data_IF_457929839177
#
_entry.id   IF_457929839177
#
_cell.length_a   1.000
_cell.length_b   1.000
_cell.length_c   1.000
_cell.angle_alpha   90.00
_cell.angle_beta   90.00
_cell.angle_gamma   90.00
#
_symmetry.space_group_name_H-M   'P 1'
#
loop_
_entity.id
_entity.type
_entity.pdbx_description
1 polymer ?
#
# COMPACT_ATOMS: atom_id res chain seq x y z
N UNK A 1 -10.96 -18.00 15.32
CA UNK A 1 -10.57 -16.85 15.22
C UNK A 1 -8.74 -16.78 15.21
N UNK A 2 -8.84 -16.13 13.72
CA UNK A 2 -7.43 -15.72 13.55
C UNK A 2 -7.75 -14.61 12.38
N UNK A 3 -7.58 -13.68 12.92
CA UNK A 3 -7.65 -12.43 12.27
C UNK A 3 -6.55 -11.16 12.33
N UNK A 4 -5.38 -11.40 11.50
CA UNK A 4 -4.68 -10.29 12.10
C UNK A 4 -3.08 -10.47 11.23
N UNK A 5 -2.52 -10.54 10.03
CA UNK A 5 -1.42 -10.27 9.48
C UNK A 5 -1.78 -9.95 7.85
N UNK A 6 -2.25 -8.67 8.22
CA UNK A 6 -2.21 -8.16 6.71
C UNK A 6 -1.09 -8.54 5.78
N UNK A 7 -1.40 -8.75 4.82
CA UNK A 7 -0.52 -9.66 3.88
C UNK A 7 0.14 -8.16 3.18
N UNK A 8 1.06 -8.60 2.74
CA UNK A 8 2.10 -7.30 2.05
C UNK A 8 1.62 -7.38 0.55
N UNK A 9 1.18 -8.05 -0.28
CA UNK A 9 0.75 -7.79 -1.58
C UNK A 9 -0.73 -6.76 -1.40
N UNK A 10 -1.04 -6.77 -0.57
CA UNK A 10 -2.36 -5.95 0.36
C UNK A 10 -1.68 -4.25 0.30
N UNK A 11 -0.78 -4.39 0.60
CA UNK A 11 -0.11 -2.56 0.35
C UNK A 11 0.37 -1.80 -0.62
N UNK A 12 0.70 -2.92 -2.12
CA UNK A 12 0.71 -2.59 -3.24
C UNK A 12 -0.50 -2.86 -4.32
N UNK A 13 -1.46 -3.14 -3.45
CA UNK A 13 -2.77 -3.71 -4.38
C UNK A 13 -3.92 -3.41 -3.70
N UNK A 14 -4.14 -3.31 -2.36
CA UNK A 14 -4.96 -2.75 -1.93
C UNK A 14 -4.80 -1.19 -0.90
N UNK A 15 -3.31 -0.60 -0.77
CA UNK A 15 -2.91 0.57 -0.46
C UNK A 15 -2.71 0.54 1.10
N UNK A 16 -1.49 0.33 1.50
CA UNK A 16 -1.74 1.53 2.48
C UNK A 16 -2.44 2.99 3.20
N UNK A 17 -2.94 3.53 3.83
CA UNK A 17 -4.11 4.60 3.90
C UNK A 17 -4.20 4.77 2.82
N UNK A 18 -5.57 4.11 2.27
CA UNK A 18 -6.46 4.65 1.31
C UNK A 18 -6.93 6.28 1.36
N UNK A 19 -6.26 7.23 2.31
CA UNK A 19 -6.87 8.71 3.39
C UNK A 19 -4.97 9.15 3.12
N UNK A 20 -4.43 9.05 2.11
CA UNK A 20 -2.94 9.73 2.55
C UNK A 20 -3.26 11.47 2.73
N UNK A 21 -4.32 11.90 2.18
CA UNK A 21 -4.68 13.20 1.28
C UNK A 21 -5.69 13.68 2.59
N UNK A 22 -6.43 12.61 3.41
CA UNK A 22 -7.72 13.15 4.60
C UNK A 22 -6.92 12.73 6.40
N UNK A 23 -7.17 13.74 6.82
CA UNK A 23 -7.69 12.82 8.75
C UNK A 23 -8.65 11.45 8.24
N UNK A 24 -7.96 10.96 9.03
CA UNK A 24 -9.41 10.03 9.54
C UNK A 24 -10.80 10.66 9.88
N UNK A 25 -11.13 9.91 9.65
CA UNK A 25 -12.63 10.74 10.73
C UNK A 25 -12.94 11.54 9.88
N UNK A 26 -12.84 12.67 8.49
CA UNK A 26 -12.89 14.03 7.78
C UNK A 26 -14.37 14.22 8.00
N UNK A 27 -15.04 13.29 7.42
CA UNK A 27 -16.49 13.61 7.10
C UNK A 27 -16.95 13.84 8.25
N UNK A 28 -16.76 13.04 9.39
CA UNK A 28 -17.71 13.56 10.72
C UNK A 28 -17.42 14.67 11.33
N UNK A 29 -15.83 15.13 10.84
CA UNK A 29 -14.87 16.28 11.29
C UNK A 29 -15.88 17.32 10.36
N UNK A 30 -15.95 17.30 9.29
CA UNK A 30 -16.90 18.52 8.53
C UNK A 30 -18.21 18.62 8.70
N UNK A 31 -18.81 17.71 9.13
CA UNK A 31 -20.60 17.29 9.75
C UNK A 31 -20.64 18.07 11.36
N UNK A 32 -19.38 18.15 11.65
CA UNK A 32 -19.23 18.01 13.25
C UNK A 32 -18.83 19.89 13.26
N UNK A 33 -17.96 20.45 12.75
CA UNK A 33 -17.51 21.54 13.17
C UNK A 33 -17.56 22.79 12.43
N UNK A 34 -18.57 22.24 10.88
CA UNK A 34 -18.76 23.16 10.06
C UNK A 34 -20.46 23.87 10.78
N UNK A 35 -20.68 24.78 10.24
CA UNK A 35 -22.01 25.15 10.95
C UNK A 35 -22.84 25.66 9.49
N UNK A 36 -22.64 26.30 8.81
CA UNK A 36 -23.19 27.15 7.49
C UNK A 36 -23.77 25.56 6.91
N UNK A 37 -24.71 25.30 6.57
CA UNK A 37 -25.63 24.05 6.25
C UNK A 37 -25.34 23.98 4.87
N UNK A 38 -25.07 25.29 4.08
CA UNK A 38 -25.09 25.26 3.00
C UNK A 38 -23.65 24.64 2.21
N UNK A 39 -22.70 25.27 2.34
CA UNK A 39 -21.10 25.37 2.31
C UNK A 39 -21.12 24.16 3.10
N UNK A 40 -21.62 23.32 4.25
CA UNK A 40 -21.12 21.94 4.39
C UNK A 40 -21.30 21.10 3.65
N UNK A 41 -22.95 21.47 2.75
CA UNK A 41 -23.56 20.67 1.42
C UNK A 41 -22.40 20.24 0.36
N UNK A 42 -22.04 21.43 0.13
CA UNK A 42 -21.12 21.80 -0.83
C UNK A 42 -19.90 20.71 -0.50
N UNK A 43 -19.35 20.98 0.66
CA UNK A 43 -17.99 20.09 1.07
C UNK A 43 -18.45 18.74 0.79
N UNK A 44 -19.16 18.33 1.89
CA UNK A 44 -19.68 17.11 1.55
C UNK A 44 -20.18 16.41 -0.14
N UNK A 45 -20.44 17.21 -0.72
CA UNK A 45 -20.74 16.38 -2.01
C UNK A 45 -19.00 16.38 -2.74
N UNK A 46 -18.71 17.19 -2.72
CA UNK A 46 -17.20 17.46 -3.12
C UNK A 46 -16.25 15.72 -2.55
N UNK A 47 -16.30 15.84 -1.64
CA UNK A 47 -15.98 14.64 -0.39
C UNK A 47 -16.96 13.43 -0.56
N UNK A 48 -17.80 13.25 -1.52
CA UNK A 48 -18.56 11.77 -1.72
C UNK A 48 -17.75 11.52 -3.11
N UNK A 49 -17.63 12.49 -4.06
CA UNK A 49 -16.92 12.43 -5.09
C UNK A 49 -15.28 11.82 -5.27
N UNK A 50 -14.70 12.54 -4.10
CA UNK A 50 -12.95 11.62 -4.13
C UNK A 50 -13.35 10.29 -3.56
N UNK A 51 -14.45 9.66 -2.92
CA UNK A 51 -15.12 8.35 -2.05
C UNK A 51 -15.20 7.28 -3.84
N UNK A 52 -16.00 8.00 -4.63
CA UNK A 52 -15.77 7.53 -6.12
C UNK A 52 -14.78 7.43 -6.62
N UNK A 53 -14.35 8.03 -6.78
CA UNK A 53 -12.67 7.91 -7.26
C UNK A 53 -11.89 7.00 -6.94
N UNK A 54 -12.00 6.68 -5.75
CA UNK A 54 -11.43 5.78 -5.04
C UNK A 54 -12.10 4.35 -4.98
N UNK A 55 -13.04 4.40 -5.24
CA UNK A 55 -14.17 2.96 -5.56
C UNK A 55 -13.38 2.74 -7.19
N UNK A 56 -13.41 3.62 -8.12
CA UNK A 56 -13.21 3.34 -8.82
C UNK A 56 -11.52 2.76 -9.33
N UNK A 57 -10.91 3.16 -8.72
CA UNK A 57 -9.43 2.92 -8.51
C UNK A 57 -9.07 1.44 -7.63
N UNK A 58 -9.74 1.13 -6.16
CA UNK A 58 -9.68 -0.09 -6.15
C UNK A 58 -10.64 -0.98 -7.21
N UNK A 59 -11.58 -0.95 -7.79
CA UNK A 59 -11.68 -1.71 -8.81
C UNK A 59 -10.78 -2.22 -9.89
N UNK A 60 -9.93 -1.04 -10.48
CA UNK A 60 -8.90 -1.44 -10.93
C UNK A 60 -7.71 -1.98 -10.17
N UNK A 61 -7.55 -2.05 -9.06
CA UNK A 61 -6.38 -2.29 -7.99
C UNK A 61 -6.75 -4.11 -8.02
N UNK A 62 -8.36 -4.17 -7.71
CA UNK A 62 -8.41 -5.74 -7.83
C UNK A 62 -8.47 -6.53 -8.75
N UNK A 63 -8.29 -5.70 -10.35
CA UNK A 63 -7.95 -6.39 -11.58
C UNK A 63 -7.00 -6.93 -11.58
N UNK A 64 -5.84 -5.72 -11.56
CA UNK A 64 -4.40 -5.90 -11.38
C UNK A 64 -4.20 -6.73 -10.47
N UNK A 65 -4.67 -7.11 -9.21
CA UNK A 65 -4.01 -8.27 -7.97
C UNK A 65 -4.47 -9.43 -8.88
N UNK A 66 -5.54 -9.34 -9.20
CA UNK A 66 -5.87 -11.13 -10.22
C UNK A 66 -4.91 -11.16 -11.36
N UNK A 67 -4.49 -10.06 -12.38
CA UNK A 67 -3.54 -10.02 -13.22
C UNK A 67 -2.18 -10.53 -12.90
N UNK A 68 -1.71 -9.57 -11.65
CA UNK A 68 -0.77 -10.31 -11.06
C UNK A 68 -0.87 -11.52 -10.68
N UNK A 69 -1.53 -12.62 -10.16
CA UNK A 69 -1.94 -12.94 -9.86
C UNK A 69 -1.41 -14.47 -10.98
N UNK A 70 -1.75 -14.34 -12.24
CA UNK A 70 -1.50 -15.07 -13.07
C UNK A 70 -0.61 -14.72 -13.88
N UNK A 71 0.57 -13.66 -13.62
CA UNK A 71 1.51 -13.65 -14.04
C UNK A 71 2.46 -14.50 -13.73
N UNK A 72 2.32 -14.14 -12.20
CA UNK A 72 3.59 -14.28 -11.04
C UNK A 72 3.40 -15.50 -10.80
N UNK A 73 2.41 -17.03 -10.97
CA UNK A 73 2.19 -18.14 -10.91
C UNK A 73 2.88 -18.97 -12.40
N UNK A 74 2.92 -17.86 -13.27
CA UNK A 74 3.68 -19.00 -14.74
C UNK A 74 5.04 -18.08 -14.69
N UNK A 75 5.63 -19.54 -14.42
CA UNK A 75 7.37 -20.10 -14.95
C UNK A 75 7.43 -19.27 -16.32
N UNK A 76 6.90 -19.01 -17.03
CA UNK A 76 7.00 -18.52 -18.42
C UNK A 76 7.40 -17.08 -18.66
N UNK A 77 6.51 -16.27 -17.29
CA UNK A 77 6.93 -14.85 -16.98
C UNK A 77 7.77 -14.67 -17.19
N UNK A 78 8.84 -13.31 -18.10
CA UNK A 78 9.23 -12.60 -18.35
C UNK A 78 9.50 -11.21 -17.25
N UNK A 79 11.01 -10.96 -17.18
CA UNK A 79 10.99 -9.45 -16.39
C UNK A 79 10.66 -8.77 -17.05
N UNK A 80 10.57 -8.28 -18.10
CA UNK A 80 9.62 -7.29 -19.16
C UNK A 80 8.30 -7.46 -19.01
N UNK A 81 7.30 -8.43 -18.57
CA UNK A 81 6.56 -8.63 -18.10
C UNK A 81 5.96 -8.11 -16.84
N UNK A 82 6.40 -8.49 -15.95
CA UNK A 82 6.18 -7.90 -14.40
C UNK A 82 6.56 -6.33 -14.56
N UNK A 83 7.96 -5.83 -14.66
CA UNK A 83 8.02 -4.56 -15.29
C UNK A 83 7.24 -4.02 -16.02
N UNK A 84 6.79 -4.08 -17.09
CA UNK A 84 5.37 -3.64 -17.68
C UNK A 84 4.11 -3.66 -16.96
N UNK A 85 3.96 -4.31 -16.10
CA UNK A 85 2.89 -4.79 -14.93
C UNK A 85 2.68 -3.76 -14.35
N UNK A 86 3.63 -3.74 -13.77
CA UNK A 86 4.39 -2.69 -12.31
C UNK A 86 4.27 -1.58 -13.11
N UNK A 87 4.85 -0.99 -13.91
CA UNK A 87 4.67 0.43 -14.50
C UNK A 87 3.04 0.89 -14.80
N UNK A 88 2.17 -0.11 -15.33
CA UNK A 88 0.89 0.16 -16.11
C UNK A 88 0.13 0.45 -14.12
N UNK A 89 0.50 -0.18 -13.50
CA UNK A 89 0.37 0.16 -11.90
C UNK A 89 0.51 1.22 -11.39
N UNK A 90 1.64 1.64 -11.53
CA UNK A 90 2.33 3.19 -11.12
C UNK A 90 2.12 4.04 -11.83
N UNK A 91 1.65 4.02 -12.79
CA UNK A 91 0.75 4.98 -13.70
C UNK A 91 -0.89 5.15 -13.39
N UNK A 92 -1.35 4.52 -13.27
CA UNK A 92 -2.84 4.08 -13.30
C UNK A 92 -2.93 4.93 -11.26
N UNK A 93 -2.10 4.72 -10.56
CA UNK A 93 -1.44 5.29 -9.33
C UNK A 93 -1.40 6.88 -8.89
N UNK A 94 -0.47 7.52 -9.95
CA UNK A 94 0.24 8.56 -9.86
C UNK A 94 -1.48 9.46 -10.72
N UNK A 95 -2.21 8.53 -12.23
CA UNK A 95 -3.25 9.56 -12.07
C UNK A 95 -4.54 9.74 -10.78
N UNK A 96 -4.65 8.71 -10.65
CA UNK A 96 -5.66 8.11 -9.05
C UNK A 96 -4.93 9.77 -8.17
N UNK A 97 -3.74 9.56 -7.25
CA UNK A 97 -3.08 10.49 -6.83
C UNK A 97 -3.26 12.12 -7.26
N UNK A 98 -3.30 12.60 -8.58
CA UNK A 98 -3.13 13.38 -8.98
C UNK A 98 -5.02 14.15 -8.53
N UNK A 99 -5.53 13.30 -9.02
CA UNK A 99 -7.53 13.46 -9.13
C UNK A 99 -7.40 13.73 -7.38
N UNK A 100 -7.00 13.07 -6.53
CA UNK A 100 -7.19 12.75 -5.43
C UNK A 100 -6.42 14.62 -4.66
N UNK A 101 -5.46 14.89 -4.87
CA UNK A 101 -4.70 16.30 -4.55
C UNK A 101 -5.22 17.18 -5.18
N UNK A 102 -6.50 17.04 -6.49
CA UNK A 102 -6.58 18.51 -7.10
C UNK A 102 -8.03 18.31 -6.16
N UNK A 103 -8.87 17.50 -5.80
CA UNK A 103 -9.96 17.19 -5.08
C UNK A 103 -9.93 17.63 -3.49
N UNK A 104 -8.30 17.39 -2.91
CA UNK A 104 -7.88 17.75 -1.55
C UNK A 104 -7.91 19.06 -1.84
N UNK A 105 -7.60 20.28 -2.50
CA UNK A 105 -7.12 21.19 -2.78
C UNK A 105 -8.53 22.01 -2.64
N UNK A 106 -9.51 21.74 -3.82
CA UNK A 106 -11.18 22.12 -3.86
C UNK A 106 -11.79 22.27 -2.51
N UNK A 107 -11.91 21.24 -1.69
CA UNK A 107 -12.73 20.88 -0.64
C UNK A 107 -11.95 21.64 0.51
N UNK A 108 -10.62 21.67 0.53
CA UNK A 108 -10.04 22.94 1.80
C UNK A 108 -9.93 24.46 1.34
N UNK A 109 -10.12 24.21 0.65
CA UNK A 109 -10.17 26.30 0.40
C UNK A 109 -11.67 26.39 0.59
N UNK A 110 -12.53 25.36 0.88
CA UNK A 110 -14.45 25.47 1.37
C UNK A 110 -13.94 25.52 2.68
N UNK A 111 -12.96 25.04 3.52
CA UNK A 111 -12.79 24.98 5.43
C UNK A 111 -12.53 26.70 5.56
N UNK A 112 -12.44 26.88 6.55
CA UNK A 112 -11.88 27.82 7.38
C UNK A 112 -10.96 27.01 7.87
N UNK A 113 -9.86 27.87 8.25
CA UNK A 113 -8.40 27.11 9.25
C UNK A 113 -8.62 27.09 10.84
N UNK A 114 -9.32 27.63 11.62
CA UNK A 114 -9.96 27.16 12.60
C UNK A 114 -10.75 26.09 12.56
N UNK A 115 -12.27 25.54 11.79
CA UNK A 115 -12.64 24.44 11.41
C UNK A 115 -11.64 23.44 11.15
N UNK A 116 -10.51 23.64 10.51
CA UNK A 116 -9.64 22.65 9.95
C UNK A 116 -8.67 22.28 11.47
N UNK A 117 -8.17 23.14 12.11
CA UNK A 117 -7.05 22.92 13.26
C UNK A 117 -8.65 22.08 14.17
N UNK A 118 -10.13 22.49 14.26
CA UNK A 118 -10.97 21.27 15.09
C UNK A 118 -11.52 19.95 14.38
N UNK A 119 -11.07 19.48 13.17
CA UNK A 119 -11.64 18.55 12.61
C UNK A 119 -9.91 17.66 13.00
N UNK A 120 -8.69 18.51 12.85
CA UNK A 120 -7.19 17.47 13.21
C UNK A 120 -7.36 17.02 14.29
N UNK A 121 -7.83 17.88 15.57
CA UNK A 121 -7.72 17.92 16.61
C UNK A 121 -8.46 16.44 17.46
N UNK A 122 -9.69 16.60 16.75
CA UNK A 122 -10.68 15.18 16.79
C UNK A 122 -10.12 13.74 15.96
N UNK A 123 -9.08 14.31 14.99
CA UNK A 123 -8.73 12.88 14.55
C UNK A 123 -7.58 12.30 15.60
N UNK A 124 -6.66 12.68 16.15
CA UNK A 124 -5.78 12.57 17.03
C UNK A 124 -6.12 11.19 18.38
N UNK A 125 -7.33 11.48 18.33
CA UNK A 125 -7.75 10.34 19.74
C UNK A 125 -8.39 8.54 18.54
N UNK A 126 -8.41 9.02 17.47
CA UNK A 126 -8.89 8.21 16.61
C UNK A 126 -7.72 7.37 16.23
N UNK A 127 -6.29 8.23 15.47
CA UNK A 127 -5.05 7.82 15.03
C UNK A 127 -4.29 6.90 15.90
N UNK A 128 -4.27 7.27 17.53
CA UNK A 128 -3.70 6.47 18.24
C UNK A 128 -3.75 5.02 18.36
N UNK A 129 -4.98 4.48 18.38
CA UNK A 129 -5.61 3.55 18.95
C UNK A 129 -5.70 3.04 17.52
N UNK A 130 -5.47 3.66 16.02
CA UNK A 130 -5.35 2.30 14.87
C UNK A 130 -3.21 2.82 15.07
N UNK A 131 -2.48 3.17 15.17
CA UNK A 131 -1.38 3.02 15.63
C UNK A 131 -1.02 2.19 15.96
N UNK A 132 -1.16 2.19 17.46
CA UNK A 132 -1.25 0.44 18.52
C UNK A 132 -1.62 -0.51 17.62
N UNK A 133 -2.28 -0.26 16.90
CA UNK A 133 -3.13 -1.60 16.33
C UNK A 133 -1.99 -2.45 15.37
N UNK A 134 -1.50 -0.85 14.19
CA UNK A 134 -0.12 -1.52 13.31
C UNK A 134 0.81 -1.89 14.00
N UNK A 135 1.45 -1.44 14.88
CA UNK A 135 2.42 -1.83 15.67
C UNK A 135 2.62 -3.09 16.32
N UNK A 136 1.09 -3.25 17.45
CA UNK A 136 1.18 -4.54 17.18
C UNK A 136 0.66 -5.80 16.39
N UNK A 137 0.51 -5.32 15.36
CA UNK A 137 0.36 -6.53 13.72
C UNK A 137 2.02 -6.34 13.30
N UNK A 138 2.95 -5.45 13.17
CA UNK A 138 4.07 -5.20 12.92
C UNK A 138 5.08 -6.41 13.78
N UNK A 139 4.71 -6.44 14.74
CA UNK A 139 5.60 -7.35 15.76
C UNK A 139 4.95 -8.60 15.74
N UNK A 140 4.18 -9.09 14.81
CA UNK A 140 3.86 -10.33 14.59
C UNK A 140 4.18 -10.87 12.90
N UNK A 141 4.80 -10.07 12.19
CA UNK A 141 5.55 -10.19 10.90
C UNK A 141 6.66 -10.52 10.71
N UNK A 142 7.46 -10.78 12.01
CA UNK A 142 8.65 -11.40 11.46
C UNK A 142 8.88 -12.77 11.19
N UNK A 143 7.45 -13.28 11.25
CA UNK A 143 7.36 -15.51 10.85
C UNK A 143 6.87 -15.37 9.82
N UNK A 144 6.70 -14.10 9.15
CA UNK A 144 5.70 -13.76 7.97
C UNK A 144 5.96 -14.74 6.58
N UNK A 145 7.09 -15.47 6.68
CA UNK A 145 7.34 -16.51 5.34
C UNK A 145 8.15 -17.41 5.48
N UNK A 146 7.97 -17.88 6.81
CA UNK A 146 9.03 -19.51 7.46
C UNK A 146 8.43 -20.68 7.05
N UNK A 147 7.26 -20.80 6.19
CA UNK A 147 6.54 -21.95 5.51
C UNK A 147 7.66 -21.91 4.25
N UNK A 148 7.49 -20.56 3.58
CA UNK A 148 8.57 -20.60 2.15
C UNK A 148 9.83 -20.73 2.09
N UNK A 149 10.26 -20.17 3.33
CA UNK A 149 11.84 -20.73 3.56
C UNK A 149 11.66 -22.25 3.74
N UNK A 150 11.18 -22.82 4.74
CA UNK A 150 10.86 -24.44 4.86
C UNK A 150 11.26 -25.36 3.53
N UNK A 151 9.98 -24.71 2.54
CA UNK A 151 9.42 -25.09 1.43
C UNK A 151 10.63 -24.93 0.45
N UNK A 152 11.57 -23.92 0.99
CA UNK A 152 12.70 -23.85 -0.58
C UNK A 152 14.21 -24.80 -0.05
N UNK A 153 14.22 -24.56 1.31
CA UNK A 153 14.76 -25.47 1.90
C UNK A 153 14.89 -27.67 1.78
N UNK A 154 13.55 -27.68 1.61
CA UNK A 154 13.27 -28.93 1.45
C UNK A 154 13.11 -29.29 0.01
N UNK A 155 12.83 -28.43 -0.76
CA UNK A 155 12.57 -29.20 -2.42
C UNK A 155 14.35 -28.70 -3.23
N UNK A 156 15.06 -27.91 -2.64
CA UNK A 156 16.07 -27.33 -3.45
C UNK A 156 17.40 -27.85 -3.06
N UNK A 157 17.50 -29.04 -4.01
CA UNK A 157 18.89 -30.15 -3.19
C UNK A 157 20.30 -29.42 -3.34
N UNK A 158 20.15 -28.70 -4.58
CA UNK A 158 21.84 -27.77 -4.39
C UNK A 158 21.65 -26.60 -3.76
N UNK A 159 22.80 -26.43 -2.44
CA UNK A 159 23.24 -25.53 -1.85
C UNK A 159 22.84 -23.99 -2.57
N UNK A 160 24.21 -23.84 -3.09
CA UNK A 160 24.52 -22.54 -4.29
C UNK A 160 23.16 -21.75 -4.73
N UNK A 161 21.92 -22.93 -5.30
CA UNK A 161 21.01 -22.53 -5.86
C UNK A 161 19.99 -22.14 -4.75
N UNK A 162 20.15 -22.53 -3.44
CA UNK A 162 19.29 -22.91 -2.27
C UNK A 162 19.49 -21.61 -1.27
N UNK A 163 20.84 -21.13 -1.40
CA UNK A 163 21.07 -19.49 -0.46
C UNK A 163 20.86 -18.63 -1.45
N UNK A 164 20.94 -18.30 -3.11
CA UNK A 164 20.37 -17.50 -3.94
C UNK A 164 19.03 -17.19 -3.90
N UNK A 165 18.14 -18.09 -3.48
CA UNK A 165 16.75 -17.87 -3.28
C UNK A 165 16.48 -17.63 -2.06
N UNK A 166 16.84 -17.94 -0.97
CA UNK A 166 16.75 -17.42 0.37
C UNK A 166 17.10 -16.13 0.66
N UNK A 167 18.68 -15.74 -0.42
CA UNK A 167 18.90 -14.20 -0.05
C UNK A 167 17.53 -13.56 -0.65
N UNK A 168 17.30 -13.86 -2.00
CA UNK A 168 16.27 -13.54 -2.84
C UNK A 168 15.06 -12.98 -2.01
N UNK A 169 14.92 -14.39 -0.72
CA UNK A 169 13.63 -14.22 0.02
C UNK A 169 13.78 -12.99 1.11
N UNK A 170 14.79 -13.02 1.73
CA UNK A 170 15.30 -12.02 2.89
C UNK A 170 15.07 -11.00 2.18
N UNK A 171 16.07 -10.57 0.74
CA UNK A 171 15.48 -9.26 0.42
C UNK A 171 14.03 -8.71 -0.13
N UNK A 172 13.59 -9.57 -0.24
CA UNK A 172 12.19 -9.21 -0.58
C UNK A 172 11.41 -8.44 0.93
N UNK A 173 11.93 -9.83 2.10
CA UNK A 173 10.90 -9.45 3.08
C UNK A 173 11.58 -7.87 4.03
N UNK A 174 13.10 -7.59 3.65
CA UNK A 174 13.23 -6.39 4.24
C UNK A 174 12.68 -5.50 3.26
N UNK A 175 12.36 -5.45 2.29
CA UNK A 175 12.18 -4.39 1.68
C UNK A 175 10.47 -4.31 1.97
N UNK A 176 9.81 -5.29 2.05
CA UNK A 176 8.51 -5.28 2.56
C UNK A 176 8.26 -4.27 3.77
N UNK A 177 9.23 -4.76 4.81
CA UNK A 177 8.89 -4.15 5.86
C UNK A 177 9.46 -2.71 6.02
N UNK A 178 10.58 -2.51 5.15
CA UNK A 178 11.07 -0.85 5.06
C UNK A 178 9.62 -0.37 4.48
N UNK A 179 8.96 -0.70 3.23
CA UNK A 179 7.77 0.11 2.80
C UNK A 179 6.36 0.04 4.11
N UNK A 180 6.60 -1.10 4.62
CA UNK A 180 5.23 -1.17 6.05
C UNK A 180 5.67 0.48 6.90
N UNK A 181 7.24 0.53 7.44
CA UNK A 181 7.38 1.36 8.10
C UNK A 181 6.96 2.61 7.49
N UNK A 182 7.58 3.28 6.38
CA UNK A 182 7.27 4.12 5.26
C UNK A 182 5.69 4.77 5.35
N UNK A 183 4.97 3.25 5.02
CA UNK A 183 3.31 3.94 4.82
C UNK A 183 3.26 4.23 6.07
N UNK A 184 3.35 3.35 7.65
CA UNK A 184 2.76 3.50 9.07
C UNK A 184 3.07 4.93 9.00
N UNK A 185 4.25 5.61 8.99
CA UNK A 185 4.56 6.70 9.44
C UNK A 185 4.37 7.86 8.29
N UNK A 186 3.33 7.49 7.39
CA UNK A 186 2.44 8.79 6.36
C UNK A 186 1.32 9.08 6.74
N UNK A 187 0.83 9.83 7.57
CA UNK A 187 -0.41 9.65 8.82
C UNK A 187 -0.65 11.32 8.13
N UNK A 188 -1.38 11.67 7.82
CA UNK A 188 -2.02 13.00 7.53
C UNK A 188 -2.00 13.81 8.92
N UNK A 189 -2.62 13.24 10.03
CA UNK A 189 -2.08 14.39 11.35
C UNK A 189 -0.45 14.36 11.92
N UNK A 190 0.50 13.80 11.71
CA UNK A 190 1.41 13.82 12.00
C UNK A 190 2.54 14.10 10.73
N UNK A 191 1.96 14.39 9.42
CA UNK A 191 2.94 14.87 8.23
C UNK A 191 2.37 16.60 8.37
N UNK A 192 3.53 17.00 8.21
CA UNK A 192 3.60 18.82 8.17
C UNK A 192 2.45 19.14 6.62
N UNK A 193 2.71 18.15 6.02
CA UNK A 193 2.74 18.64 4.34
C UNK A 193 0.86 18.33 4.48
N UNK A 194 0.67 17.16 5.10
CA UNK A 194 -0.83 16.30 5.37
C UNK A 194 -1.47 17.46 6.04
N UNK A 195 -1.21 17.89 6.88
CA UNK A 195 -1.65 18.42 8.45
C UNK A 195 -1.66 19.81 8.11
N UNK A 196 -1.02 20.47 7.10
CA UNK A 196 -1.22 21.82 6.55
C UNK A 196 -2.36 21.69 5.57
N UNK A 197 -3.20 22.70 5.81
CA UNK A 197 -4.50 22.67 4.76
C UNK A 197 -4.02 24.10 3.61
N UNK A 198 -2.95 24.35 3.64
CA UNK A 198 -2.43 25.02 2.58
C UNK A 198 -1.32 24.79 1.98
N UNK A 199 -0.78 23.34 2.42
CA UNK A 199 -0.22 22.51 1.38
C UNK A 199 -0.09 23.00 -0.08
N UNK A 200 0.55 23.13 -1.09
CA UNK A 200 0.86 23.63 -2.31
C UNK A 200 0.48 22.01 -2.97
N UNK A 201 -0.16 22.04 -4.28
CA UNK A 201 0.06 20.87 -5.20
C UNK A 201 1.49 20.24 -5.22
N UNK A 202 2.62 21.24 -5.10
CA UNK A 202 3.80 20.71 -5.56
C UNK A 202 3.97 19.92 -4.12
N UNK A 203 4.01 20.27 -2.60
CA UNK A 203 3.97 19.85 -1.59
C UNK A 203 3.77 18.41 -1.67
N UNK A 204 2.38 18.12 -1.90
CA UNK A 204 1.64 17.02 -1.99
C UNK A 204 2.51 15.92 -3.14
N UNK A 205 2.86 16.41 -4.09
CA UNK A 205 3.41 15.49 -5.40
C UNK A 205 4.80 15.18 -4.92
N UNK A 206 5.14 16.23 -4.22
CA UNK A 206 6.87 15.62 -3.09
C UNK A 206 6.50 14.38 -2.43
N UNK A 207 5.37 14.18 -1.68
CA UNK A 207 5.24 13.25 -0.46
C UNK A 207 4.98 11.90 -1.49
N UNK A 208 3.91 11.86 -3.13
CA UNK A 208 3.98 10.87 -3.61
C UNK A 208 5.07 10.02 -4.07
N UNK A 209 5.72 11.11 -4.24
CA UNK A 209 7.08 10.92 -4.97
C UNK A 209 8.05 10.24 -4.31
N UNK A 210 8.35 10.73 -3.18
CA UNK A 210 8.97 9.80 -1.90
C UNK A 210 8.49 8.28 -1.88
N UNK A 211 6.99 8.15 -1.50
CA UNK A 211 6.37 7.00 -1.30
C UNK A 211 6.77 6.03 -2.33
N UNK A 212 6.43 6.58 -3.89
CA UNK A 212 6.65 5.92 -4.90
C UNK A 212 8.32 5.53 -5.43
N UNK A 213 9.05 5.88 -4.64
CA UNK A 213 10.21 5.35 -4.32
C UNK A 213 10.55 4.19 -3.88
N UNK A 214 9.84 4.43 -2.61
CA UNK A 214 9.93 2.99 -2.35
C UNK A 214 9.12 1.97 -2.13
N UNK A 215 8.02 2.31 -3.03
CA UNK A 215 7.46 1.29 -3.75
C UNK A 215 8.28 0.26 -4.86
N UNK A 216 8.83 1.22 -5.44
CA UNK A 216 9.59 0.69 -6.43
C UNK A 216 10.47 -0.01 -6.30
N UNK A 217 11.40 0.43 -4.69
CA UNK A 217 12.13 -1.09 -4.01
C UNK A 217 11.44 -2.30 -3.89
N UNK A 218 10.23 -2.43 -3.19
CA UNK A 218 9.51 -3.43 -2.80
C UNK A 218 8.73 -4.02 -4.26
N UNK A 219 8.60 -3.31 -5.68
CA UNK A 219 8.22 -4.05 -6.86
C UNK A 219 9.56 -4.28 -7.32
N UNK A 220 10.82 -4.28 -7.41
CA UNK A 220 12.07 -5.15 -7.54
C UNK A 220 12.40 -6.17 -6.99
N UNK A 221 12.15 -5.61 -5.61
CA UNK A 221 12.32 -6.94 -5.03
C UNK A 221 11.15 -8.34 -5.11
N UNK A 222 10.09 -8.02 -5.55
CA UNK A 222 9.02 -8.87 -5.88
C UNK A 222 9.51 -9.70 -7.40
N UNK A 223 9.76 -8.58 -8.23
CA UNK A 223 10.24 -9.44 -9.57
C UNK A 223 11.73 -10.14 -9.03
N UNK A 224 12.53 -9.67 -8.60
CA UNK A 224 14.17 -10.48 -8.73
C UNK A 224 13.61 -11.55 -7.64
N UNK A 225 12.52 -11.78 -6.47
CA UNK A 225 12.66 -13.20 -6.16
C UNK A 225 11.83 -14.16 -7.26
N UNK A 226 10.76 -13.72 -7.69
CA UNK A 226 10.24 -14.28 -8.84
C UNK A 226 11.43 -14.88 -9.92
N UNK A 227 12.16 -13.93 -10.45
CA UNK A 227 13.19 -14.37 -11.28
C UNK A 227 14.27 -15.77 -10.44
N UNK A 228 14.77 -15.33 -9.59
CA UNK A 228 15.85 -15.79 -8.76
C UNK A 228 15.57 -17.34 -8.33
N UNK A 229 13.80 -17.56 -8.31
CA UNK A 229 13.26 -19.24 -7.81
C UNK A 229 13.04 -19.55 -9.29
N UNK A 230 12.31 -19.32 -10.33
CA UNK A 230 12.57 -19.49 -11.77
C UNK A 230 13.79 -19.83 -12.03
N UNK A 231 15.26 -18.98 -12.12
CA UNK A 231 16.45 -19.14 -12.46
C UNK A 231 16.84 -20.40 -12.14
N UNK A 232 16.93 -20.68 -10.65
CA UNK A 232 17.40 -21.62 -9.88
C UNK A 232 16.52 -22.97 -9.35
N UNK A 233 15.39 -23.01 -9.72
CA UNK A 233 14.65 -24.22 -9.59
C UNK A 233 14.02 -24.57 -11.11
N UNK A 234 13.34 -26.45 -10.90
CA UNK A 234 12.82 -26.95 -11.93
C UNK A 234 11.52 -25.91 -12.06
N UNK A 235 10.57 -26.43 -13.47
CA UNK A 235 9.21 -25.70 -13.31
C UNK A 235 8.38 -25.93 -12.53
N UNK A 236 8.43 -27.35 -11.63
CA UNK A 236 7.43 -28.11 -10.82
C UNK A 236 7.50 -27.58 -9.31
N UNK A 237 9.20 -27.43 -9.48
CA UNK A 237 9.85 -26.86 -7.99
C UNK A 237 9.47 -25.31 -7.58
N UNK A 238 9.56 -24.77 -9.15
CA UNK A 238 9.09 -22.93 -9.10
C UNK A 238 7.57 -23.08 -8.54
N UNK A 239 6.61 -23.65 -8.88
CA UNK A 239 5.31 -23.86 -8.92
C UNK A 239 4.81 -24.34 -7.64
N UNK A 240 5.83 -24.55 -6.69
CA UNK A 240 5.73 -24.90 -5.48
C UNK A 240 5.95 -24.29 -4.51
N UNK A 241 7.08 -23.46 -4.61
CA UNK A 241 7.20 -22.51 -3.93
C UNK A 241 6.91 -21.01 -4.06
N UNK A 242 5.82 -21.00 -5.23
CA UNK A 242 5.25 -19.69 -5.50
C UNK A 242 4.01 -19.91 -5.29
N UNK A 243 3.38 -20.88 -5.07
CA UNK A 243 2.23 -21.56 -4.25
C UNK A 243 2.38 -21.33 -2.64
N UNK A 244 3.16 -21.65 -1.94
CA UNK A 244 3.62 -21.58 -0.43
C UNK A 244 3.99 -20.09 -0.40
N UNK A 245 4.53 -19.00 -1.17
CA UNK A 245 4.88 -17.73 -0.62
C UNK A 245 3.40 -17.26 -1.23
N UNK A 246 2.76 -17.43 -1.94
CA UNK A 246 1.66 -16.93 -1.87
C UNK A 246 0.45 -17.07 -1.05
N UNK A 247 0.43 -18.06 -0.35
CA UNK A 247 -0.53 -18.15 0.65
C UNK A 247 0.07 -17.47 1.52
N UNK A 248 1.25 -17.39 2.23
CA UNK A 248 1.25 -16.85 3.05
C UNK A 248 1.42 -15.02 2.88
N UNK A 249 1.31 -14.68 1.78
CA UNK A 249 1.25 -13.78 1.26
C UNK A 249 -0.64 -13.38 1.10
N UNK A 250 -1.29 -14.08 1.01
CA UNK A 250 -2.95 -14.36 0.70
C UNK A 250 -3.36 -14.33 1.98
N UNK A 251 -3.14 -14.96 3.17
CA UNK A 251 -3.86 -15.52 4.08
C UNK A 251 -4.54 -14.25 4.76
N UNK A 252 -4.76 -13.37 4.59
CA UNK A 252 -5.19 -11.89 5.28
C UNK A 252 -5.56 -11.17 4.24
N UNK A 253 -5.98 -11.30 3.27
CA UNK A 253 -6.37 -10.35 2.18
C UNK A 253 -7.81 -10.41 2.07
#
# INVERSE_FOLDING_TARGET
MIVGIVALLTVLFFGGPNEMFYVDDIEKGIKKNIEEKERKKEILADFKFTKSISKEYEKERKKGFKEFKALYNNNKTTKNQLESFFNSLQKNRGEYQNKMIDQRILIFEKIESQEWHNIIESSITVLEKRTEKIEKKALKSKESYRKTQVKIESVIVNNTQKESILKGLESFINTSDDLEKTLSSINASENKILADKNSSKEDLLELISNDSAKRNAYKNSIINFHLIVKENSSDEVFINIMKTFFKESEINA
#
